data_IF_430655987556
#
_entry.id   IF_430655987556
#
_cell.length_a   1.000
_cell.length_b   1.000
_cell.length_c   1.000
_cell.angle_alpha   90.00
_cell.angle_beta   90.00
_cell.angle_gamma   90.00
#
_symmetry.space_group_name_H-M   'P 1'
#
loop_
_entity.id
_entity.type
_entity.pdbx_description
1 polymer ?
#
# COMPACT_ATOMS: atom_id res chain seq x y z
N UNK A 1 -7.18 0.28 18.69
CA UNK A 1 -7.31 -0.47 19.96
C UNK A 1 -7.76 -0.09 21.41
N UNK A 2 -7.35 0.88 21.82
CA UNK A 2 -7.06 1.28 23.29
C UNK A 2 -8.22 2.27 23.72
N UNK A 3 -8.84 2.66 22.57
CA UNK A 3 -10.30 3.36 22.57
C UNK A 3 -11.19 2.33 22.61
N UNK A 4 -11.27 1.49 21.88
CA UNK A 4 -12.17 0.12 21.81
C UNK A 4 -11.89 -0.66 23.11
N UNK A 5 -10.68 -0.80 23.77
CA UNK A 5 -10.55 -1.85 24.85
C UNK A 5 -11.30 -0.95 26.40
N UNK A 6 -11.40 0.32 26.24
CA UNK A 6 -11.90 1.34 27.16
C UNK A 6 -13.13 1.41 27.18
N UNK A 7 -13.90 1.95 25.94
CA UNK A 7 -15.38 1.97 26.00
C UNK A 7 -15.91 0.45 25.98
N UNK A 8 -15.10 -0.84 25.88
CA UNK A 8 -16.07 -2.26 25.87
C UNK A 8 -15.51 -2.27 27.49
N UNK A 9 -15.00 -1.99 28.07
CA UNK A 9 -14.35 -2.61 29.48
C UNK A 9 -13.36 -3.94 28.94
N UNK A 10 -12.87 -3.90 28.06
CA UNK A 10 -11.92 -5.74 27.43
C UNK A 10 -10.32 -5.45 27.91
N UNK A 11 -9.92 -6.21 28.61
CA UNK A 11 -8.66 -6.30 28.87
C UNK A 11 -7.54 -6.68 27.05
N UNK A 12 -8.06 -7.69 26.64
CA UNK A 12 -7.66 -8.12 25.78
C UNK A 12 -8.06 -7.77 24.12
N UNK A 13 -7.50 -6.94 23.19
CA UNK A 13 -8.26 -7.08 22.14
C UNK A 13 -7.08 -7.13 20.90
N UNK A 14 -7.16 -7.39 19.15
CA UNK A 14 -6.22 -7.26 18.47
C UNK A 14 -6.97 -6.70 16.85
N UNK A 15 -6.30 -6.22 16.16
CA UNK A 15 -6.87 -5.52 15.02
C UNK A 15 -6.56 -6.66 13.85
N UNK A 16 -6.91 -6.93 12.47
CA UNK A 16 -6.90 -7.92 11.50
C UNK A 16 -6.32 -7.81 10.32
N UNK A 17 -5.69 -6.68 10.78
CA UNK A 17 -5.33 -5.71 9.29
C UNK A 17 -4.81 -4.21 10.06
N UNK A 18 -4.10 -3.97 8.96
CA UNK A 18 -3.49 -2.30 9.53
C UNK A 18 -3.71 -1.18 8.48
N UNK A 19 -4.80 -0.26 8.81
CA UNK A 19 -4.74 0.66 8.06
C UNK A 19 -3.31 1.92 7.49
N UNK A 20 -3.43 2.37 6.65
CA UNK A 20 -2.17 3.19 6.59
C UNK A 20 -3.21 4.59 7.25
N UNK A 21 -2.18 5.31 8.42
CA UNK A 21 -2.68 6.87 8.78
C UNK A 21 -4.07 7.56 8.21
N UNK A 22 -3.48 7.94 6.97
CA UNK A 22 -4.33 8.61 6.01
C UNK A 22 -5.45 7.63 5.30
N UNK A 23 -5.42 6.42 5.71
CA UNK A 23 -6.83 5.71 5.15
C UNK A 23 -7.51 5.88 6.02
N UNK A 24 -9.02 5.76 5.67
CA UNK A 24 -10.24 5.27 6.19
C UNK A 24 -10.11 4.04 6.03
N UNK A 25 -11.66 3.19 6.54
CA UNK A 25 -12.28 2.01 6.17
C UNK A 25 -12.43 1.25 7.14
N UNK A 26 -12.83 0.17 6.92
CA UNK A 26 -13.15 -1.57 8.25
C UNK A 26 -11.98 -1.61 8.39
N UNK A 27 -11.80 -1.57 9.38
CA UNK A 27 -10.82 -2.71 10.58
C UNK A 27 -11.53 -3.48 11.30
N UNK A 28 -11.35 -4.51 11.38
CA UNK A 28 -12.08 -5.59 11.96
C UNK A 28 -10.85 -5.80 13.09
N UNK A 29 -11.68 -6.12 14.63
CA UNK A 29 -11.09 -6.16 15.41
C UNK A 29 -11.72 -7.34 16.27
N UNK A 30 -10.53 -8.17 16.53
CA UNK A 30 -10.89 -9.38 17.43
C UNK A 30 -10.53 -8.84 19.32
N UNK A 31 -11.78 -9.63 20.04
CA UNK A 31 -12.00 -9.24 20.88
C UNK A 31 -12.14 -10.37 22.19
N UNK A 32 -11.10 -10.41 22.97
CA UNK A 32 -10.87 -11.76 23.88
C UNK A 32 -10.65 -12.99 23.06
N UNK A 33 -11.35 -13.41 23.10
CA UNK A 33 -11.17 -15.18 22.56
C UNK A 33 -11.24 -14.97 20.98
N UNK A 34 -11.96 -14.08 20.60
CA UNK A 34 -11.78 -13.70 19.16
C UNK A 34 -10.77 -13.13 18.77
N UNK A 35 -9.77 -12.67 19.22
CA UNK A 35 -8.14 -12.59 18.75
C UNK A 35 -7.67 -13.79 18.32
N UNK A 36 -8.03 -14.91 18.40
CA UNK A 36 -7.37 -16.42 17.68
C UNK A 36 -8.21 -16.77 16.19
N UNK A 37 -9.43 -15.68 16.28
CA UNK A 37 -9.64 -15.58 14.37
C UNK A 37 -8.55 -14.80 13.61
N UNK A 38 -7.69 -14.28 13.85
CA UNK A 38 -6.87 -13.00 13.66
C UNK A 38 -6.79 -13.99 11.86
N UNK A 39 -6.18 -15.05 11.63
CA UNK A 39 -5.33 -16.02 10.78
C UNK A 39 -6.47 -16.06 9.49
N UNK A 40 -7.62 -16.08 9.80
CA UNK A 40 -8.97 -15.73 9.12
C UNK A 40 -8.88 -14.82 8.04
N UNK A 41 -9.10 -13.74 8.95
CA UNK A 41 -9.18 -12.36 8.12
C UNK A 41 -8.23 -12.00 7.72
N UNK A 42 -7.20 -12.04 8.27
CA UNK A 42 -5.22 -11.40 7.71
C UNK A 42 -4.83 -12.51 6.48
N UNK A 43 -5.30 -13.39 6.53
CA UNK A 43 -5.62 -14.19 4.66
C UNK A 43 -6.55 -13.59 4.03
N UNK A 44 -7.44 -13.19 4.03
CA UNK A 44 -8.76 -12.87 3.24
C UNK A 44 -8.03 -11.99 2.35
N UNK A 45 -8.63 -11.89 0.68
CA UNK A 45 -8.70 -10.51 -0.03
C UNK A 45 -9.25 -9.25 0.56
N UNK A 46 -7.91 -8.30 -0.23
CA UNK A 46 -8.99 -6.48 0.12
C UNK A 46 -8.97 -5.99 -1.15
N UNK A 47 -9.88 -5.14 -0.58
CA UNK A 47 -10.77 -4.36 -1.81
C UNK A 47 -10.15 -2.68 -0.98
N UNK A 48 -9.54 -2.05 -2.57
CA UNK A 48 -8.92 -0.34 -1.86
C UNK A 48 -9.86 0.39 -2.99
N UNK A 49 -10.34 1.35 -2.65
CA UNK A 49 -10.38 2.72 -3.09
C UNK A 49 -9.21 3.66 -3.05
N UNK A 50 -9.00 3.77 -4.10
CA UNK A 50 -7.36 4.65 -3.89
C UNK A 50 -7.09 5.88 -4.83
N UNK A 51 -7.04 6.88 -4.69
CA UNK A 51 -6.33 8.09 -5.38
C UNK A 51 -4.99 8.36 -5.37
N UNK A 52 -4.66 8.32 -6.96
CA UNK A 52 -2.91 8.89 -7.19
C UNK A 52 -3.19 9.99 -7.54
N UNK A 53 -2.01 11.06 -7.05
CA UNK A 53 -1.31 11.76 -7.90
C UNK A 53 -0.36 11.47 -9.16
N UNK A 54 0.02 12.09 -10.35
CA UNK A 54 0.94 12.05 -10.91
C UNK A 54 1.73 13.19 -10.52
N UNK A 55 2.72 13.00 -11.06
CA UNK A 55 4.07 14.13 -10.65
C UNK A 55 4.78 14.09 -9.77
N UNK A 56 4.40 13.56 -8.14
CA UNK A 56 4.89 14.35 -7.23
C UNK A 56 5.37 12.46 -7.13
N UNK A 57 6.64 12.53 -5.85
CA UNK A 57 6.88 11.30 -5.18
C UNK A 57 7.60 11.94 -3.84
N UNK A 58 7.07 11.29 -2.63
CA UNK A 58 7.24 11.52 -1.13
C UNK A 58 7.73 10.30 -0.80
N UNK A 59 8.14 10.87 0.50
CA UNK A 59 9.16 10.23 1.30
C UNK A 59 8.49 8.62 1.88
N UNK A 60 7.63 9.04 1.89
CA UNK A 60 6.71 8.02 2.62
C UNK A 60 5.82 6.83 1.48
N UNK A 61 6.13 7.40 0.42
CA UNK A 61 5.10 6.90 -1.07
C UNK A 61 3.60 7.27 -1.01
N UNK A 62 3.33 8.13 -0.18
CA UNK A 62 1.24 8.28 0.46
C UNK A 62 1.57 10.30 0.56
N UNK A 63 0.68 10.47 0.73
CA UNK A 63 0.28 11.84 0.80
C UNK A 63 0.39 12.37 2.18
N UNK A 64 1.05 11.52 3.41
CA UNK A 64 2.06 12.39 4.63
C UNK A 64 3.53 12.40 4.39
N UNK A 65 4.10 12.08 3.30
CA UNK A 65 5.19 12.16 3.24
C UNK A 65 6.04 13.81 2.70
N UNK A 66 6.65 14.08 2.75
CA UNK A 66 7.50 15.56 2.11
C UNK A 66 7.77 15.13 0.61
N UNK A 67 7.12 16.15 -0.22
CA UNK A 67 7.36 16.08 -1.73
C UNK A 67 9.45 15.92 -1.98
N UNK A 68 9.27 14.72 -2.43
CA UNK A 68 11.04 14.92 -3.16
C UNK A 68 11.10 15.20 -4.47
N UNK A 69 10.39 14.85 -5.06
CA UNK A 69 10.40 14.70 -6.74
C UNK A 69 9.34 14.52 -7.49
N UNK A 70 9.31 16.16 -8.71
CA UNK A 70 8.94 16.52 -9.19
C UNK A 70 8.76 16.22 -10.78
N UNK A 71 7.85 16.05 -11.24
CA UNK A 71 7.97 15.45 -12.83
C UNK A 71 6.81 16.07 -13.70
N UNK A 72 6.99 17.36 -14.66
CA UNK A 72 5.98 17.48 -15.07
C UNK A 72 5.38 16.56 -16.83
N UNK A 73 5.84 16.01 -16.89
CA UNK A 73 5.06 14.54 -18.10
C UNK A 73 3.55 14.38 -17.55
N UNK A 74 3.15 14.32 -18.70
CA UNK A 74 1.82 13.86 -18.43
C UNK A 74 1.66 12.65 -19.00
N UNK A 75 0.67 11.93 -18.90
CA UNK A 75 0.01 10.92 -19.12
C UNK A 75 -1.46 11.05 -19.74
N UNK A 76 -1.57 9.96 -20.92
CA UNK A 76 -3.21 9.98 -21.47
C UNK A 76 -3.98 9.15 -20.96
N UNK A 77 -4.81 8.70 -20.95
CA UNK A 77 -5.70 7.68 -20.28
C UNK A 77 -5.51 6.32 -20.70
N UNK A 78 -5.29 6.29 -22.25
CA UNK A 78 -4.54 5.38 -23.09
C UNK A 78 -2.99 4.49 -22.29
N UNK A 79 -2.20 5.04 -21.61
CA UNK A 79 -0.56 5.42 -21.40
C UNK A 79 -1.19 4.89 -19.81
N UNK A 80 -2.53 5.08 -19.15
CA UNK A 80 -2.32 3.89 -17.92
C UNK A 80 -2.68 3.40 -17.80
N UNK A 81 -4.08 3.17 -18.69
CA UNK A 81 -5.16 1.98 -19.37
C UNK A 81 -4.01 0.43 -19.28
N UNK A 82 -2.99 1.12 -20.29
CA UNK A 82 -2.04 0.27 -21.28
C UNK A 82 -0.83 0.02 -19.73
N UNK A 83 -0.36 0.49 -18.56
CA UNK A 83 0.07 0.34 -17.47
C UNK A 83 -0.67 -0.79 -16.43
N UNK A 84 -1.72 0.02 -15.83
CA UNK A 84 -2.80 -0.97 -14.73
C UNK A 84 -2.90 -2.34 -15.72
N UNK A 85 -2.92 -2.74 -17.22
CA UNK A 85 -3.09 -4.40 -17.45
C UNK A 85 -2.26 -5.19 -16.86
N UNK A 86 -0.78 -4.34 -17.19
CA UNK A 86 0.57 -5.16 -16.66
C UNK A 86 0.44 -5.66 -15.33
N UNK A 87 -0.39 -4.63 -14.70
CA UNK A 87 -0.15 -4.68 -13.10
C UNK A 87 -1.18 -6.15 -12.77
N UNK A 88 -1.83 -6.82 -13.39
CA UNK A 88 -3.15 -7.71 -13.53
C UNK A 88 -2.83 -9.07 -12.87
N UNK A 89 -2.63 -9.82 -12.01
CA UNK A 89 -2.43 -11.16 -11.65
C UNK A 89 -1.44 -11.64 -11.12
N UNK A 90 -0.80 -12.80 -11.13
CA UNK A 90 0.21 -13.25 -10.08
C UNK A 90 1.80 -12.46 -10.49
N UNK A 91 2.25 -11.55 -9.35
CA UNK A 91 3.76 -11.15 -9.14
C UNK A 91 4.59 -10.98 -8.10
N UNK A 92 5.61 -10.38 -8.27
CA UNK A 92 6.33 -9.83 -7.58
C UNK A 92 6.14 -8.68 -6.56
N UNK A 93 6.09 -8.08 -5.79
CA UNK A 93 6.26 -6.76 -4.92
C UNK A 93 7.09 -6.21 -4.33
N UNK A 94 7.87 -5.26 -3.85
CA UNK A 94 8.56 -4.99 -3.34
C UNK A 94 7.69 -4.30 -2.38
N UNK A 95 8.03 -4.61 -0.95
CA UNK A 95 7.42 -3.71 0.28
C UNK A 95 7.70 -2.53 0.27
N UNK A 96 7.02 -1.30 1.02
CA UNK A 96 7.36 -0.07 0.94
C UNK A 96 8.51 0.13 2.31
N UNK A 97 9.33 0.42 2.49
CA UNK A 97 10.12 0.48 3.66
C UNK A 97 9.27 0.84 5.12
N UNK A 98 8.63 1.86 4.57
CA UNK A 98 7.87 2.49 5.90
C UNK A 98 6.26 1.26 5.93
N UNK A 99 6.94 -0.02 6.47
CA UNK A 99 5.55 -0.72 6.72
C UNK A 99 5.76 -1.46 8.24
N UNK A 100 4.89 -2.54 8.68
CA UNK A 100 5.21 -3.10 10.00
C UNK A 100 6.07 -4.45 9.28
N UNK A 101 6.25 -4.83 8.63
CA UNK A 101 7.18 -6.28 8.33
C UNK A 101 8.17 -5.83 9.32
N UNK A 102 8.55 -7.22 10.11
CA UNK A 102 10.00 -7.07 10.78
C UNK A 102 10.92 -7.73 10.34
N UNK A 103 12.21 -7.15 10.73
CA UNK A 103 13.52 -7.49 10.07
C UNK A 103 14.11 -7.66 11.32
N UNK A 104 14.67 -8.77 11.43
CA UNK A 104 15.37 -9.75 12.48
C UNK A 104 14.75 -9.27 13.95
N UNK A 105 13.13 -9.02 13.98
CA UNK A 105 12.08 -8.97 15.23
C UNK A 105 11.77 -7.34 14.97
N UNK A 106 12.50 -6.44 14.55
CA UNK A 106 11.99 -5.02 14.55
C UNK A 106 11.12 -4.43 13.22
N UNK A 107 10.16 -3.55 13.23
CA UNK A 107 9.72 -3.39 12.31
C UNK A 107 9.59 -2.40 11.47
N UNK A 108 10.33 -2.64 9.69
CA UNK A 108 10.81 -1.78 9.20
C UNK A 108 10.28 -0.43 9.08
N UNK A 109 9.45 0.13 8.97
CA UNK A 109 9.27 1.77 9.68
C UNK A 109 10.32 1.96 10.69
N UNK A 110 10.72 1.23 11.49
CA UNK A 110 11.63 1.75 12.90
C UNK A 110 13.22 1.88 12.31
N UNK A 111 13.46 1.11 11.29
CA UNK A 111 14.49 0.74 10.31
C UNK A 111 14.61 2.41 9.50
N UNK A 112 13.55 3.19 8.90
CA UNK A 112 13.43 4.07 8.04
C UNK A 112 13.34 5.10 9.08
N UNK A 113 12.98 5.37 9.58
CA UNK A 113 13.43 6.11 10.96
C UNK A 113 14.35 6.73 11.49
N UNK A 114 14.97 5.68 11.60
CA UNK A 114 16.54 6.04 12.30
C UNK A 114 17.44 6.02 11.35
N UNK A 115 16.76 6.20 9.97
CA UNK A 115 17.90 6.65 8.60
C UNK A 115 18.60 5.07 8.54
N UNK A 116 18.10 4.01 8.76
CA UNK A 116 19.27 3.19 8.34
C UNK A 116 18.60 2.58 6.59
N UNK A 117 19.49 2.18 6.17
CA UNK A 117 19.21 1.61 4.94
C UNK A 117 18.90 0.40 4.92
N UNK A 118 17.19 -0.65 4.71
CA UNK A 118 17.34 -1.56 4.53
C UNK A 118 16.74 -1.90 3.02
N UNK A 119 17.06 -3.47 3.15
CA UNK A 119 16.47 -3.93 1.56
C UNK A 119 15.14 -4.82 2.15
N UNK A 120 14.00 -4.81 1.47
CA UNK A 120 12.88 -5.74 2.04
C UNK A 120 13.01 -6.72 0.57
N UNK A 121 12.91 -7.77 0.72
CA UNK A 121 12.77 -9.07 -0.53
C UNK A 121 11.61 -9.07 -0.92
N UNK A 122 11.15 -8.98 -2.18
CA UNK A 122 9.79 -9.03 -3.30
C UNK A 122 9.19 -10.44 -2.68
N UNK A 123 7.72 -9.90 -2.64
CA UNK A 123 6.60 -10.97 -1.78
C UNK A 123 5.43 -11.57 -3.41
N UNK A 124 5.07 -12.48 -3.27
CA UNK A 124 4.12 -12.99 -4.38
C UNK A 124 2.73 -12.44 -3.95
N UNK A 125 2.29 -11.37 -4.94
CA UNK A 125 0.93 -10.92 -4.36
C UNK A 125 0.42 -11.22 -5.88
N UNK A 126 -1.26 -10.92 -5.68
CA UNK A 126 -1.99 -11.25 -6.81
C UNK A 126 -3.29 -10.07 -6.83
N UNK A 127 -3.44 -9.71 -7.90
CA UNK A 127 -4.13 -8.38 -8.12
C UNK A 127 -5.82 -8.69 -9.00
N UNK A 128 -6.33 -8.76 -8.44
CA UNK A 128 -7.53 -9.68 -9.36
C UNK A 128 -8.34 -8.61 -10.22
N UNK A 129 -8.61 -7.46 -9.53
CA UNK A 129 -9.27 -6.74 -10.37
C UNK A 129 -8.76 -5.35 -10.32
N UNK A 130 -8.50 -4.00 -11.40
CA UNK A 130 -8.38 -2.56 -11.29
C UNK A 130 -9.45 -2.26 -11.86
N UNK A 131 -10.21 -1.16 -11.23
CA UNK A 131 -11.24 -0.25 -12.48
C UNK A 131 -10.91 0.63 -12.16
N UNK A 132 -10.90 1.60 -13.05
CA UNK A 132 -10.93 3.07 -13.17
C UNK A 132 -12.11 3.27 -12.81
N UNK A 133 -12.25 4.60 -11.50
CA UNK A 133 -13.52 5.02 -11.29
C UNK A 133 -13.26 6.40 -12.21
N UNK A 134 -12.47 6.83 -12.14
CA UNK A 134 -12.24 8.68 -13.06
C UNK A 134 -10.63 8.72 -13.11
N UNK A 135 -10.59 9.36 -14.23
CA UNK A 135 -9.05 9.44 -14.27
C UNK A 135 -8.93 11.43 -15.29
N UNK A 136 -8.84 12.68 -14.07
CA UNK A 136 -8.49 13.87 -14.56
C UNK A 136 -7.39 14.08 -14.29
N UNK A 137 -6.48 14.61 -15.51
CA UNK A 137 -4.80 14.42 -14.54
C UNK A 137 -4.60 15.72 -14.13
N UNK A 138 -3.97 15.61 -13.13
CA UNK A 138 -3.15 14.32 -12.37
C UNK A 138 -3.62 13.84 -11.39
N UNK A 139 -4.50 13.26 -11.23
CA UNK A 139 -5.15 12.77 -10.55
C UNK A 139 -5.86 11.39 -11.14
N UNK A 140 -5.76 9.64 -10.76
CA UNK A 140 -6.31 9.04 -11.05
C UNK A 140 -7.05 7.85 -9.86
N UNK A 141 -8.04 8.08 -9.92
CA UNK A 141 -9.34 7.02 -8.52
C UNK A 141 -9.12 5.76 -9.14
N UNK A 142 -9.04 4.73 -8.57
CA UNK A 142 -9.10 2.99 -9.05
C UNK A 142 -9.59 2.34 -7.22
N UNK A 143 -10.36 1.59 -8.12
CA UNK A 143 -10.93 0.12 -7.24
C UNK A 143 -9.67 -0.70 -7.54
N UNK A 144 -9.39 -1.33 -6.37
CA UNK A 144 -8.60 -2.59 -6.62
C UNK A 144 -9.27 -3.78 -5.74
N UNK A 145 -8.58 -4.58 -6.42
CA UNK A 145 -8.91 -6.09 -5.56
C UNK A 145 -8.04 -6.68 -5.78
N UNK A 146 -7.42 -7.17 -4.44
CA UNK A 146 -6.12 -7.98 -4.21
C UNK A 146 -5.40 -9.27 -3.34
N UNK A 147 -4.57 -9.33 -3.42
CA UNK A 147 -4.18 -10.30 -2.44
C UNK A 147 -3.99 -9.97 -1.42
N UNK A 148 -4.00 -10.96 0.11
CA UNK A 148 -3.16 -9.97 1.21
C UNK A 148 -1.63 -9.96 1.22
N UNK A 149 -1.34 -9.20 1.97
CA UNK A 149 0.07 -8.69 1.99
C UNK A 149 0.34 -7.73 0.77
N UNK A 150 -0.28 -7.21 -0.40
CA UNK A 150 -0.54 -6.35 -1.34
C UNK A 150 -0.41 -4.85 -0.55
N UNK A 151 0.55 -4.37 -0.90
CA UNK A 151 1.01 -2.81 -1.23
C UNK A 151 0.58 -1.81 -1.92
N UNK A 152 -0.53 -0.89 -1.66
CA UNK A 152 -1.28 -0.31 -2.37
C UNK A 152 -0.23 1.20 -2.96
N UNK A 153 0.62 1.60 -1.97
CA UNK A 153 1.59 2.75 -2.59
C UNK A 153 2.78 1.90 -2.73
N UNK A 154 3.26 0.89 -3.14
CA UNK A 154 4.47 0.22 -4.01
C UNK A 154 3.65 0.06 -5.40
N UNK A 155 2.39 -0.27 -5.53
CA UNK A 155 1.66 -0.20 -6.39
C UNK A 155 1.41 1.44 -7.65
N UNK A 156 1.31 2.20 -6.56
CA UNK A 156 1.08 3.56 -7.27
C UNK A 156 2.51 4.02 -7.92
N UNK A 157 3.85 3.67 -7.01
CA UNK A 157 5.41 3.56 -7.34
C UNK A 157 5.34 3.05 -8.37
N UNK A 158 4.85 2.61 -8.88
CA UNK A 158 5.19 1.18 -9.76
C UNK A 158 4.51 1.77 -11.09
N UNK A 159 3.10 2.29 -10.90
CA UNK A 159 2.74 3.05 -11.88
C UNK A 159 3.36 4.43 -12.44
N UNK A 160 3.49 5.12 -11.52
CA UNK A 160 4.20 6.35 -11.82
C UNK A 160 5.46 5.85 -12.61
N UNK A 161 6.65 4.58 -12.03
CA UNK A 161 7.79 4.47 -12.84
C UNK A 161 8.06 3.82 -14.43
N UNK A 162 6.52 3.08 -14.30
CA UNK A 162 6.66 2.69 -15.37
C UNK A 162 6.25 3.54 -16.32
N UNK A 163 4.90 3.92 -16.21
CA UNK A 163 5.18 5.96 -17.11
C UNK A 163 6.03 6.64 -17.32
N UNK A 164 7.28 6.78 -16.67
CA UNK A 164 8.90 7.45 -17.10
C UNK A 164 9.48 6.68 -18.09
N UNK A 165 9.83 6.76 -19.16
CA UNK A 165 10.44 6.48 -19.52
C UNK A 165 12.07 5.41 -18.73
N UNK A 166 12.41 5.21 -19.04
CA UNK A 166 12.80 4.50 -17.95
C UNK A 166 14.74 4.90 -17.55
N UNK A 167 15.27 5.85 -16.53
CA UNK A 167 16.81 6.18 -16.31
C UNK A 167 17.24 4.60 -16.07
N UNK A 168 17.40 4.20 -16.42
CA UNK A 168 18.27 3.12 -16.41
C UNK A 168 18.96 3.55 -14.70
N UNK A 169 18.96 2.51 -14.02
CA UNK A 169 19.68 2.54 -12.60
C UNK A 169 20.96 2.30 -13.61
N UNK A 170 22.11 2.41 -13.88
CA UNK A 170 23.55 1.66 -13.95
C UNK A 170 23.83 1.64 -12.50
N UNK A 171 23.86 -0.23 -12.18
CA UNK A 171 24.56 -0.68 -11.04
C UNK A 171 25.84 -0.28 -11.01
#
# INVERSE_FOLDING_TARGET
>A
LQIVKKNLGIKKAGHFGTLDPLASGLLVIGVNKGTKLSNLFLNDNKSYEVSIKFGESTTTDDAEGEVIVTSKKKFTKSDVVNTLRSFLGAQKQVPPIYSAIKIKGTPSYKHARAGREIQLAPRSINIYEILIRDFSFPLLNLSISCSKGTYIRSLALSLIHISEPTRQVQI
#
